data_IF_028307330674
#
_entry.id   IF_028307330674
#
_cell.length_a   1.000
_cell.length_b   1.000
_cell.length_c   1.000
_cell.angle_alpha   90.00
_cell.angle_beta   90.00
_cell.angle_gamma   90.00
#
_symmetry.space_group_name_H-M   'P 1'
#
loop_
_entity.id
_entity.type
_entity.pdbx_description
1 polymer ?
#
# COMPACT_ATOMS: atom_id res chain seq x y z
N UNK A 1 -38.85 41.87 17.47
CA UNK A 1 -38.09 41.00 17.38
C UNK A 1 -37.59 39.93 17.18
N UNK A 2 -37.16 38.96 16.16
CA UNK A 2 -36.90 38.18 16.08
C UNK A 2 -35.17 38.00 15.97
N UNK A 3 -34.49 37.61 16.47
CA UNK A 3 -33.18 37.42 16.40
C UNK A 3 -33.09 36.36 15.27
N UNK A 4 -32.07 36.52 14.25
CA UNK A 4 -31.09 35.83 13.14
C UNK A 4 -30.51 34.98 14.34
N UNK A 5 -30.36 34.03 13.50
CA UNK A 5 -29.53 33.41 14.28
C UNK A 5 -27.89 33.21 13.28
N UNK A 6 -26.73 32.97 13.39
CA UNK A 6 -25.79 33.36 12.44
C UNK A 6 -25.50 32.37 11.66
N UNK A 7 -25.44 32.56 10.58
CA UNK A 7 -24.85 31.86 9.57
C UNK A 7 -23.88 31.18 10.12
N UNK A 8 -23.66 29.40 10.38
CA UNK A 8 -22.60 28.80 10.39
C UNK A 8 -21.68 28.97 8.99
N UNK A 9 -20.77 29.43 8.88
CA UNK A 9 -19.66 29.39 7.83
C UNK A 9 -19.07 27.86 8.17
N UNK A 10 -19.71 27.29 7.09
CA UNK A 10 -19.40 25.70 6.69
C UNK A 10 -17.92 25.52 5.78
N UNK A 11 -16.57 25.82 6.91
CA UNK A 11 -15.64 25.65 6.83
C UNK A 11 -15.54 24.59 5.73
N UNK A 12 -15.91 24.83 4.45
CA UNK A 12 -15.43 24.00 3.13
C UNK A 12 -14.11 23.11 3.74
N UNK A 13 -14.29 22.08 4.35
CA UNK A 13 -13.28 21.24 4.61
C UNK A 13 -12.65 20.63 3.51
N UNK A 14 -11.53 21.35 3.14
CA UNK A 14 -10.49 20.55 2.15
C UNK A 14 -9.48 19.67 2.93
N UNK A 15 -9.43 18.95 1.96
CA UNK A 15 -8.44 17.56 1.96
C UNK A 15 -7.36 18.19 2.37
N UNK A 16 -6.54 17.57 3.55
CA UNK A 16 -5.42 18.33 4.12
C UNK A 16 -4.18 17.51 2.89
N UNK A 17 -2.98 18.90 2.87
CA UNK A 17 -2.17 18.13 1.86
C UNK A 17 -1.66 16.40 2.07
N UNK A 18 -1.40 16.00 1.23
CA UNK A 18 -1.45 14.49 1.59
C UNK A 18 0.21 13.95 0.95
N UNK A 19 0.26 12.56 1.12
CA UNK A 19 0.97 11.61 0.36
C UNK A 19 0.14 10.61 0.22
N UNK A 20 0.56 10.51 -1.45
CA UNK A 20 -0.31 8.95 -1.63
C UNK A 20 0.83 7.64 -1.36
N UNK A 21 0.49 6.89 -0.31
CA UNK A 21 1.73 6.10 0.51
C UNK A 21 1.26 4.81 -0.52
N UNK A 22 0.89 4.36 -1.73
CA UNK A 22 0.64 3.55 -2.38
C UNK A 22 -0.10 3.48 -3.52
N UNK A 23 0.55 3.82 -4.44
CA UNK A 23 0.13 3.77 -6.02
C UNK A 23 0.88 2.70 -6.63
N UNK A 24 0.63 2.56 -8.23
CA UNK A 24 1.39 1.48 -9.18
C UNK A 24 0.95 2.72 -10.32
N UNK A 25 2.66 2.30 -11.12
CA UNK A 25 2.65 2.75 -12.51
C UNK A 25 2.95 1.65 -12.91
N UNK A 26 2.47 1.45 -14.61
CA UNK A 26 2.57 0.38 -15.60
C UNK A 26 2.72 1.08 -17.05
N UNK A 27 3.91 0.63 -18.14
CA UNK A 27 3.96 0.82 -19.02
C UNK A 27 3.89 -0.75 -19.82
N UNK A 28 2.46 -0.68 -20.57
CA UNK A 28 2.37 -2.34 -21.31
C UNK A 28 2.91 -1.63 -22.33
N UNK A 29 3.18 -1.13 -22.75
CA UNK A 29 3.10 -0.98 -24.42
C UNK A 29 5.49 -0.91 -24.47
N UNK A 30 5.90 -0.71 -22.90
CA UNK A 30 7.33 -0.93 -23.10
C UNK A 30 7.95 -2.04 -22.18
N UNK A 31 7.39 -2.75 -21.11
CA UNK A 31 7.41 -3.37 -20.14
C UNK A 31 6.48 -4.11 -20.26
N UNK A 32 6.65 -5.80 -19.56
CA UNK A 32 5.78 -6.90 -19.27
C UNK A 32 5.23 -6.71 -17.84
N UNK A 33 3.69 -7.17 -17.97
CA UNK A 33 3.65 -7.67 -16.60
C UNK A 33 2.32 -8.36 -16.37
N UNK A 34 2.96 -9.34 -16.57
CA UNK A 34 2.07 -10.87 -16.28
C UNK A 34 0.53 -10.85 -16.32
N UNK A 35 0.52 -10.35 -15.13
CA UNK A 35 -0.97 -10.32 -14.75
C UNK A 35 -1.83 -9.26 -15.43
N UNK A 36 -1.55 -8.32 -15.87
CA UNK A 36 -2.01 -7.61 -16.79
C UNK A 36 -1.81 -7.87 -18.31
N UNK A 37 -1.17 -8.56 -18.62
CA UNK A 37 -0.77 -8.98 -20.03
C UNK A 37 -1.71 -10.33 -20.65
N UNK A 38 -1.88 -11.23 -19.41
CA UNK A 38 -2.59 -12.15 -19.57
C UNK A 38 -4.30 -12.22 -18.91
N UNK A 39 -4.84 -12.68 -19.27
CA UNK A 39 -6.30 -12.80 -18.98
C UNK A 39 -6.18 -14.05 -17.49
N UNK A 40 -6.14 -13.99 -16.75
CA UNK A 40 -5.83 -14.76 -15.35
C UNK A 40 -7.45 -14.69 -14.77
N UNK A 41 -7.76 -15.21 -13.92
CA UNK A 41 -8.73 -15.25 -13.01
C UNK A 41 -8.11 -14.81 -11.22
N UNK A 42 -8.20 -13.54 -11.65
CA UNK A 42 -8.08 -12.15 -10.34
C UNK A 42 -9.16 -12.00 -9.35
N UNK A 43 -8.78 -11.85 -8.10
CA UNK A 43 -8.81 -11.99 -7.04
C UNK A 43 -9.87 -10.54 -6.92
N UNK A 44 -9.87 -9.53 -7.96
CA UNK A 44 -9.94 -7.98 -8.10
C UNK A 44 -11.65 -7.97 -9.00
N UNK A 45 -12.14 -9.71 -9.27
CA UNK A 45 -13.02 -9.99 -10.51
C UNK A 45 -12.26 -9.31 -11.96
N UNK A 46 -13.21 -8.60 -12.29
CA UNK A 46 -13.23 -8.21 -14.03
C UNK A 46 -12.10 -6.72 -14.17
N UNK A 47 -10.51 -6.56 -14.50
CA UNK A 47 -9.68 -5.78 -14.49
C UNK A 47 -9.54 -5.52 -15.51
N UNK A 48 -10.32 -5.27 -17.06
CA UNK A 48 -9.96 -5.28 -18.17
C UNK A 48 -9.68 -3.82 -18.39
N UNK A 49 -10.40 -2.81 -17.72
CA UNK A 49 -10.31 -1.39 -17.69
C UNK A 49 -8.88 -0.68 -17.43
N UNK A 50 -7.96 -1.35 -16.79
CA UNK A 50 -7.07 -1.21 -16.04
C UNK A 50 -5.61 -2.18 -17.02
N UNK A 51 -6.35 -2.87 -17.98
CA UNK A 51 -5.12 -3.24 -18.63
C UNK A 51 -4.86 -2.72 -19.69
N UNK A 52 -4.00 -1.46 -19.86
CA UNK A 52 -3.48 -0.51 -20.62
C UNK A 52 -2.67 0.63 -19.61
N UNK A 53 -1.42 0.80 -20.51
CA UNK A 53 -0.80 2.11 -19.53
C UNK A 53 -1.76 2.52 -18.54
N UNK A 54 -0.94 2.81 -17.83
CA UNK A 54 -0.93 4.33 -16.69
C UNK A 54 -0.07 4.85 -15.98
N UNK A 55 0.65 5.51 -16.87
CA UNK A 55 1.98 6.22 -16.80
C UNK A 55 1.52 7.63 -15.72
N UNK A 56 2.85 8.06 -15.02
CA UNK A 56 2.70 9.41 -14.30
C UNK A 56 2.20 10.50 -14.52
N UNK A 57 1.30 10.76 -16.08
CA UNK A 57 0.97 11.90 -16.50
C UNK A 57 -1.14 11.14 -16.02
N UNK A 58 -0.88 9.93 -16.03
CA UNK A 58 -2.47 9.03 -15.50
C UNK A 58 -3.14 9.04 -14.26
N UNK A 59 -1.67 8.77 -13.92
CA UNK A 59 -1.87 9.34 -11.92
C UNK A 59 -2.25 10.80 -11.79
N UNK A 60 -0.87 11.51 -12.33
CA UNK A 60 -1.54 13.38 -12.18
C UNK A 60 -2.53 14.00 -12.21
N UNK A 61 -3.56 13.34 -13.62
CA UNK A 61 -4.99 13.35 -13.67
C UNK A 61 -5.97 12.74 -12.86
N UNK A 62 -5.52 11.33 -12.77
CA UNK A 62 -6.91 11.09 -11.53
C UNK A 62 -6.33 12.03 -10.07
N UNK A 63 -5.34 12.15 -9.74
CA UNK A 63 -5.20 13.19 -8.67
C UNK A 63 -5.98 14.42 -8.88
N UNK A 64 -5.51 15.12 -9.91
CA UNK A 64 -6.51 16.20 -10.39
C UNK A 64 -6.07 17.67 -9.72
N UNK A 65 -6.80 18.25 -8.84
CA UNK A 65 -6.60 19.21 -8.03
C UNK A 65 -6.27 19.42 -6.77
N UNK A 66 -6.18 17.68 -6.49
CA UNK A 66 -6.28 17.45 -5.18
C UNK A 66 -4.75 17.74 -4.38
N UNK A 67 -4.51 18.39 -3.20
CA UNK A 67 -3.08 18.64 -2.62
C UNK A 67 -2.09 17.54 -2.69
N UNK A 68 -1.61 16.74 -3.48
CA UNK A 68 -0.70 15.84 -3.17
C UNK A 68 0.89 16.38 -3.40
N UNK A 69 1.63 15.96 -2.38
CA UNK A 69 3.30 16.66 -1.99
C UNK A 69 3.54 15.15 -2.97
N UNK A 70 3.88 14.19 -2.11
CA UNK A 70 4.42 13.05 -2.93
C UNK A 70 3.84 12.18 -2.79
N UNK A 71 4.54 10.96 -3.46
CA UNK A 71 3.87 9.79 -3.55
C UNK A 71 4.66 8.52 -3.48
N UNK A 72 4.25 7.19 -3.09
CA UNK A 72 5.03 6.08 -2.94
C UNK A 72 4.52 4.83 -4.03
N UNK A 73 5.62 4.67 -4.72
CA UNK A 73 5.03 3.70 -6.00
C UNK A 73 5.57 2.27 -5.40
N UNK A 74 4.65 1.32 -5.09
CA UNK A 74 4.99 -0.27 -5.14
C UNK A 74 4.95 -1.14 -6.28
N UNK A 75 6.02 -1.83 -6.27
CA UNK A 75 5.87 -2.87 -7.36
C UNK A 75 4.53 -3.57 -7.63
N UNK A 76 4.82 -3.59 -9.21
CA UNK A 76 3.20 -4.08 -9.62
C UNK A 76 3.09 -5.10 -10.49
N UNK A 77 3.58 -6.24 -9.80
CA UNK A 77 4.01 -7.30 -10.41
C UNK A 77 4.99 -7.51 -11.81
N UNK A 78 6.28 -6.66 -11.85
CA UNK A 78 6.94 -6.82 -13.19
C UNK A 78 7.25 -7.61 -13.24
N UNK A 79 7.22 -8.77 -14.60
CA UNK A 79 7.60 -9.82 -14.88
C UNK A 79 8.78 -10.24 -14.09
N UNK A 80 8.73 -11.69 -13.58
CA UNK A 80 10.53 -12.34 -12.74
C UNK A 80 11.32 -12.56 -13.17
N UNK A 81 10.92 -13.06 -14.94
CA UNK A 81 11.90 -13.52 -15.57
C UNK A 81 12.50 -12.12 -15.80
N UNK A 82 12.39 -11.19 -15.45
CA UNK A 82 13.31 -10.03 -16.41
C UNK A 82 14.33 -9.84 -15.09
N UNK A 83 15.17 -8.63 -15.07
CA UNK A 83 15.79 -8.09 -13.85
C UNK A 83 14.58 -7.14 -13.07
N UNK A 84 14.53 -7.80 -11.76
CA UNK A 84 13.38 -6.75 -10.53
C UNK A 84 13.72 -5.36 -10.56
N UNK A 85 14.91 -5.16 -10.92
CA UNK A 85 15.27 -3.90 -10.63
C UNK A 85 15.34 -2.90 -11.72
N UNK A 86 14.80 -3.74 -12.96
CA UNK A 86 14.17 -2.78 -14.08
C UNK A 86 13.43 -2.06 -13.71
N UNK A 87 12.05 -2.80 -13.21
CA UNK A 87 11.12 -1.67 -12.94
C UNK A 87 11.85 -0.41 -11.40
N UNK A 88 12.62 -0.61 -10.96
CA UNK A 88 12.77 0.73 -9.79
C UNK A 88 13.53 1.54 -10.99
N UNK A 89 14.48 1.43 -11.80
CA UNK A 89 15.53 1.81 -12.81
C UNK A 89 14.27 3.06 -13.38
N UNK A 90 13.53 1.93 -14.14
CA UNK A 90 12.46 2.80 -14.65
C UNK A 90 11.49 3.73 -13.65
N UNK A 91 10.81 3.61 -12.58
CA UNK A 91 10.49 4.48 -12.11
C UNK A 91 11.33 5.59 -11.49
N UNK A 92 12.39 5.29 -10.91
CA UNK A 92 13.34 6.60 -10.90
C UNK A 92 13.51 7.58 -11.58
N UNK A 93 14.06 7.05 -13.35
CA UNK A 93 13.67 7.97 -14.50
C UNK A 93 12.47 8.79 -14.34
N UNK A 94 11.21 7.88 -14.12
CA UNK A 94 10.27 9.13 -14.20
C UNK A 94 10.69 10.20 -12.84
N UNK A 95 10.83 9.91 -11.74
CA UNK A 95 11.04 10.53 -10.42
C UNK A 95 11.84 11.78 -10.66
N UNK A 96 13.05 11.26 -11.78
CA UNK A 96 14.05 12.36 -12.26
C UNK A 96 13.60 13.14 -13.53
N UNK A 97 11.92 13.05 -13.97
CA UNK A 97 11.99 13.64 -14.76
C UNK A 97 10.52 15.04 -14.49
N UNK A 98 11.02 16.34 -14.48
CA UNK A 98 10.32 17.62 -13.98
C UNK A 98 8.88 17.43 -14.52
N UNK A 99 8.10 16.65 -15.07
CA UNK A 99 6.92 16.41 -15.20
C UNK A 99 5.89 15.48 -14.60
N UNK A 100 6.94 14.67 -13.64
CA UNK A 100 6.54 14.06 -12.60
C UNK A 100 6.09 14.77 -11.58
N UNK A 101 6.45 15.48 -11.40
CA UNK A 101 6.59 16.93 -9.91
C UNK A 101 7.08 16.40 -8.60
N UNK A 102 8.27 15.88 -9.65
CA UNK A 102 9.60 14.76 -8.30
C UNK A 102 9.12 13.72 -7.68
N UNK A 103 7.45 12.98 -8.50
CA UNK A 103 6.83 11.76 -8.19
C UNK A 103 7.49 10.36 -9.31
N UNK A 104 7.88 8.84 -8.34
CA UNK A 104 7.89 8.78 -6.84
C UNK A 104 8.66 8.92 -6.21
N UNK A 105 8.20 9.44 -4.84
CA UNK A 105 9.64 9.83 -4.06
C UNK A 105 10.21 8.96 -3.23
N UNK A 106 9.08 7.44 -2.64
CA UNK A 106 10.12 6.65 -3.04
C UNK A 106 9.15 4.97 -3.93
N UNK A 107 10.37 4.28 -3.80
CA UNK A 107 10.00 3.55 -5.10
C UNK A 107 10.53 1.84 -4.32
N UNK A 108 9.02 1.00 -3.96
CA UNK A 108 9.06 -0.31 -3.39
C UNK A 108 9.30 -1.52 -4.33
N UNK A 109 10.56 -1.54 -4.40
CA UNK A 109 10.62 -2.54 -5.26
C UNK A 109 10.13 -4.18 -5.09
N UNK A 110 10.81 -5.21 -6.10
CA UNK A 110 10.66 -6.17 -6.09
C UNK A 110 11.90 -6.93 -6.15
N UNK A 111 12.07 -7.81 -4.26
CA UNK A 111 12.88 -8.73 -4.80
C UNK A 111 12.57 -10.12 -4.29
N UNK A 112 12.58 -11.70 -5.11
CA UNK A 112 12.40 -13.01 -4.51
C UNK A 112 13.33 -12.67 -3.61
N UNK A 113 12.71 -12.79 -1.69
CA UNK A 113 13.69 -13.08 -0.80
C UNK A 113 13.93 -14.38 -0.99
N UNK A 114 13.62 -15.74 -1.51
CA UNK A 114 13.72 -16.76 -0.83
C UNK A 114 14.90 -17.76 -1.95
N UNK A 115 15.29 -16.53 -3.16
CA UNK A 115 16.48 -16.83 -4.57
C UNK A 115 17.56 -16.59 -3.85
N UNK A 116 19.37 -17.55 -4.11
CA UNK A 116 19.81 -17.10 -3.68
C UNK A 116 20.60 -15.87 -4.10
N UNK A 117 20.20 -15.07 -5.08
CA UNK A 117 20.75 -13.85 -5.79
C UNK A 117 20.01 -12.57 -4.98
N UNK A 118 19.60 -12.76 -3.85
CA UNK A 118 18.27 -11.57 -3.46
C UNK A 118 19.27 -10.79 -3.07
N UNK A 119 20.50 -10.73 -2.47
CA UNK A 119 22.07 -9.52 -1.75
C UNK A 119 22.36 -9.00 -3.39
N UNK A 120 22.22 -9.82 -4.30
CA UNK A 120 22.65 -9.17 -5.37
C UNK A 120 21.47 -7.97 -6.16
N UNK A 121 20.42 -8.53 -6.25
CA UNK A 121 19.05 -7.58 -6.39
C UNK A 121 18.61 -6.64 -5.52
N UNK A 122 19.00 -6.86 -4.50
CA UNK A 122 19.02 -5.52 -3.20
C UNK A 122 19.90 -4.61 -3.46
N UNK A 123 21.08 -4.83 -3.78
CA UNK A 123 22.36 -4.50 -4.58
C UNK A 123 21.88 -3.06 -5.59
N UNK A 124 21.67 -3.86 -6.70
CA UNK A 124 21.09 -3.03 -7.74
C UNK A 124 19.81 -2.02 -7.36
N UNK A 125 18.90 -2.22 -6.30
CA UNK A 125 17.77 -1.48 -6.43
C UNK A 125 18.52 -0.12 -5.05
N UNK A 126 19.49 -0.69 -4.54
CA UNK A 126 20.15 0.43 -3.94
C UNK A 126 21.08 1.67 -4.35
N UNK A 127 21.18 1.02 -5.54
CA UNK A 127 21.65 2.22 -6.70
C UNK A 127 20.79 3.42 -7.22
N UNK A 128 19.84 3.19 -6.99
CA UNK A 128 18.42 4.22 -7.00
C UNK A 128 18.12 5.13 -5.80
N UNK A 129 18.37 6.27 -6.15
CA UNK A 129 18.36 7.08 -4.39
C UNK A 129 16.57 7.18 -4.13
N UNK A 130 15.76 6.96 -4.71
CA UNK A 130 14.20 6.86 -4.59
C UNK A 130 13.79 5.75 -4.10
N UNK A 131 14.33 4.56 -3.81
CA UNK A 131 14.44 3.28 -3.79
C UNK A 131 14.48 3.31 -2.08
N UNK A 132 13.56 2.49 -1.02
CA UNK A 132 13.32 2.56 -0.29
C UNK A 132 12.57 1.33 0.75
N UNK A 133 12.28 0.19 -0.24
CA UNK A 133 12.18 -1.39 0.70
C UNK A 133 11.79 -2.38 -0.50
N UNK A 134 11.16 -3.20 -0.09
CA UNK A 134 10.41 -4.33 -0.76
C UNK A 134 9.28 -4.92 -0.51
N UNK A 135 8.36 -4.99 -1.49
CA UNK A 135 7.17 -5.59 -1.69
C UNK A 135 7.52 -6.85 -2.10
N UNK A 136 7.39 -8.21 -1.45
CA UNK A 136 6.87 -9.84 -1.83
C UNK A 136 5.92 -10.31 -1.72
N UNK A 137 4.62 -10.11 -2.44
CA UNK A 137 3.13 -10.69 -1.77
C UNK A 137 3.36 -11.98 -0.88
N UNK A 138 3.06 -12.47 0.04
CA UNK A 138 3.15 -13.51 0.74
C UNK A 138 1.48 -14.41 0.80
N UNK A 139 0.95 -13.60 0.46
CA UNK A 139 -0.64 -14.09 0.22
C UNK A 139 -0.59 -15.47 -0.18
N UNK A 140 -1.04 -16.39 0.21
CA UNK A 140 -1.36 -17.88 0.25
C UNK A 140 -2.98 -18.48 1.04
N UNK A 141 -3.52 -19.27 0.50
CA UNK A 141 -4.82 -20.08 0.13
C UNK A 141 -4.22 -21.30 -0.05
N UNK A 142 -4.50 -22.45 1.15
CA UNK A 142 -4.84 -24.01 0.83
C UNK A 142 -5.72 -24.41 -0.15
N UNK A 143 -6.72 -23.57 -0.14
CA UNK A 143 -7.63 -24.34 -1.02
C UNK A 143 -8.04 -23.68 -2.21
N UNK A 144 -8.20 -22.33 -2.24
CA UNK A 144 -8.57 -20.96 -2.66
C UNK A 144 -7.31 -20.79 -4.33
N UNK A 145 -7.28 -21.83 -5.50
CA UNK A 145 -5.70 -21.34 -6.11
C UNK A 145 -5.80 -19.61 -6.49
N UNK A 146 -7.07 -18.55 -6.83
CA UNK A 146 -7.03 -17.56 -7.09
C UNK A 146 -6.89 -16.31 -6.07
N UNK A 147 -6.40 -17.29 -5.00
CA UNK A 147 -5.81 -16.30 -3.65
C UNK A 147 -4.49 -16.76 -3.42
N UNK A 148 -3.90 -17.54 -4.58
CA UNK A 148 -2.07 -17.77 -4.32
C UNK A 148 -1.57 -16.67 -4.94
N UNK A 149 -0.20 -15.51 -3.94
CA UNK A 149 0.13 -14.13 -5.15
C UNK A 149 1.47 -15.06 -4.57
N UNK A 150 1.95 -15.68 -3.53
CA UNK A 150 3.03 -15.99 -3.50
C UNK A 150 3.13 -17.76 -4.00
N UNK A 151 4.77 -18.25 -4.12
CA UNK A 151 4.89 -19.27 -5.02
C UNK A 151 4.89 -20.50 -4.04
N UNK A 152 4.69 -20.55 -2.64
CA UNK A 152 4.30 -21.40 -1.68
C UNK A 152 3.74 -20.95 -0.65
N UNK A 153 3.01 -21.98 0.44
CA UNK A 153 2.63 -21.14 1.96
C UNK A 153 3.96 -21.27 2.17
N UNK A 154 3.88 -20.70 3.61
CA UNK A 154 4.91 -20.88 4.76
C UNK A 154 5.79 -20.05 4.46
N UNK A 155 6.04 -19.42 3.66
CA UNK A 155 7.57 -18.27 3.48
C UNK A 155 7.73 -17.44 4.48
N UNK A 156 7.14 -17.09 5.30
CA UNK A 156 7.05 -16.12 6.85
C UNK A 156 7.98 -17.23 7.56
N UNK A 157 8.19 -18.47 7.72
CA UNK A 157 8.24 -19.30 8.51
C UNK A 157 9.66 -20.10 7.94
N UNK A 158 9.87 -20.31 6.83
CA UNK A 158 11.15 -20.61 5.93
C UNK A 158 12.78 -20.11 6.16
N UNK A 159 13.55 -21.00 6.43
CA UNK A 159 14.64 -20.08 7.09
C UNK A 159 15.35 -19.56 6.02
N UNK A 160 15.45 -19.98 4.10
CA UNK A 160 15.82 -19.49 3.20
C UNK A 160 15.12 -18.12 2.91
N UNK A 161 13.92 -17.74 3.02
CA UNK A 161 13.19 -17.04 2.99
C UNK A 161 13.71 -15.58 4.25
N UNK A 162 13.70 -16.14 5.44
CA UNK A 162 14.37 -15.68 6.43
C UNK A 162 15.51 -15.22 6.24
N UNK A 163 16.89 -16.13 5.84
CA UNK A 163 17.93 -15.21 5.64
C UNK A 163 17.72 -14.01 4.54
N UNK A 164 16.95 -14.28 3.37
CA UNK A 164 17.10 -13.38 2.40
C UNK A 164 16.61 -11.98 2.95
N UNK A 165 15.35 -12.27 3.76
CA UNK A 165 14.82 -10.75 4.46
C UNK A 165 15.38 -9.97 5.47
N UNK A 166 16.30 -11.10 6.25
CA UNK A 166 16.95 -10.16 6.82
C UNK A 166 17.84 -8.94 6.01
N UNK A 167 18.53 -9.76 5.05
CA UNK A 167 19.57 -8.20 4.11
C UNK A 167 19.10 -7.00 3.78
N UNK A 168 17.61 -6.59 4.13
CA UNK A 168 16.81 -5.83 4.31
C UNK A 168 17.55 -4.74 5.46
N UNK A 169 17.91 -5.50 6.75
CA UNK A 169 18.57 -4.60 7.21
C UNK A 169 19.82 -3.73 6.84
N UNK A 170 20.97 -4.63 6.20
CA UNK A 170 21.87 -4.05 5.28
C UNK A 170 21.64 -2.81 4.43
N UNK A 171 20.81 -2.58 3.85
CA UNK A 171 20.24 -1.84 3.33
C UNK A 171 19.54 -0.64 3.49
N UNK A 172 18.59 -0.94 4.83
CA UNK A 172 17.97 0.04 5.75
C UNK A 172 16.63 0.00 4.97
N UNK A 173 16.44 -0.95 4.27
CA UNK A 173 15.14 -1.26 3.35
C UNK A 173 13.81 -1.45 4.57
N UNK A 174 12.64 -0.88 3.42
CA UNK A 174 11.72 -1.24 4.19
C UNK A 174 10.68 -2.50 3.79
N UNK A 175 9.80 -3.47 4.57
CA UNK A 175 9.29 -4.68 4.06
C UNK A 175 7.84 -3.80 3.98
N UNK A 176 6.93 -4.17 3.14
CA UNK A 176 5.70 -3.75 2.50
C UNK A 176 4.69 -5.34 2.52
N UNK A 177 4.84 -5.42 3.76
CA UNK A 177 4.19 -7.08 4.02
C UNK A 177 2.49 -6.89 3.57
N UNK A 178 2.23 -7.81 2.64
CA UNK A 178 0.78 -8.01 2.16
C UNK A 178 0.88 -9.59 2.05
N UNK A 179 -0.29 -10.07 3.08
CA UNK A 179 -0.81 -11.20 3.24
C UNK A 179 -2.41 -11.49 3.38
N UNK A 180 -2.75 -12.62 3.92
CA UNK A 180 -4.65 -12.35 4.13
C UNK A 180 -4.35 -12.12 5.54
N UNK A 181 -5.61 -12.14 5.93
CA UNK A 181 -6.04 -12.01 7.48
C UNK A 181 -5.69 -13.25 8.13
N UNK A 182 -5.80 -14.56 7.85
CA UNK A 182 -5.23 -15.89 8.73
C UNK A 182 -3.77 -15.64 8.62
N UNK A 183 -3.16 -15.04 7.43
CA UNK A 183 -1.63 -14.93 7.88
C UNK A 183 -0.96 -13.78 8.75
N UNK A 184 -1.92 -13.01 9.11
CA UNK A 184 -1.25 -11.73 10.47
C UNK A 184 -1.00 -12.63 11.36
N UNK A 185 -1.15 -13.28 12.22
CA UNK A 185 -0.93 -13.49 13.57
C UNK A 185 1.04 -14.09 13.20
N UNK A 186 1.07 -14.74 12.45
CA UNK A 186 2.52 -15.32 11.86
C UNK A 186 3.53 -13.99 11.81
N UNK A 187 2.84 -13.14 10.84
CA UNK A 187 3.94 -11.73 11.00
C UNK A 187 4.43 -11.29 11.81
N UNK A 188 3.87 -11.23 13.08
CA UNK A 188 4.59 -10.66 14.63
C UNK A 188 5.87 -11.49 14.66
N UNK A 189 5.96 -12.54 13.95
CA UNK A 189 7.42 -12.98 14.37
C UNK A 189 8.40 -12.61 13.63
N UNK A 190 8.33 -11.49 12.68
CA UNK A 190 9.26 -11.35 11.36
C UNK A 190 9.47 -9.46 12.70
N UNK A 191 8.47 -9.24 12.69
CA UNK A 191 8.85 -7.65 13.73
C UNK A 191 9.54 -7.97 14.78
N UNK A 192 9.69 -9.22 15.88
CA UNK A 192 10.04 -9.18 16.69
C UNK A 192 10.78 -10.22 16.56
N UNK A 193 11.95 -10.66 15.65
CA UNK A 193 13.31 -10.88 15.28
C UNK A 193 13.86 -9.95 14.55
N UNK A 194 13.40 -8.99 13.50
CA UNK A 194 14.20 -8.02 13.16
C UNK A 194 13.34 -6.29 13.31
N UNK A 195 14.11 -6.24 14.57
CA UNK A 195 12.86 -4.74 14.87
C UNK A 195 13.80 -3.71 14.33
N UNK A 196 15.11 -3.96 13.54
CA UNK A 196 15.42 -3.00 12.60
C UNK A 196 14.71 -3.07 11.34
N UNK A 197 14.36 -3.70 10.62
CA UNK A 197 13.30 -3.78 9.22
C UNK A 197 12.03 -3.23 9.83
N UNK A 198 11.74 -2.27 9.32
CA UNK A 198 10.52 -1.72 9.62
C UNK A 198 9.59 -2.57 8.67
N UNK A 199 8.55 -2.51 8.61
CA UNK A 199 7.13 -3.43 8.37
C UNK A 199 5.89 -2.81 8.05
N UNK A 200 5.62 -2.77 6.95
CA UNK A 200 4.56 -1.64 6.53
C UNK A 200 3.31 -2.60 6.12
N UNK A 201 2.04 -2.96 6.76
CA UNK A 201 0.81 -3.99 6.52
C UNK A 201 0.28 -3.02 5.44
N UNK A 202 0.55 -3.92 4.23
CA UNK A 202 -0.32 -3.25 2.43
C UNK A 202 -2.16 -3.39 3.08
N UNK A 203 -2.72 -2.64 2.32
CA UNK A 203 -4.53 -2.81 2.21
C UNK A 203 -5.13 -3.17 3.38
N UNK A 204 -4.77 -2.23 4.38
CA UNK A 204 -5.72 -2.23 5.70
C UNK A 204 -5.66 -3.77 6.36
N UNK A 205 -4.84 -4.63 6.02
CA UNK A 205 -4.60 -6.00 6.30
C UNK A 205 -5.50 -6.63 5.55
N UNK A 206 -5.92 -6.84 4.52
CA UNK A 206 -6.42 -7.13 3.00
C UNK A 206 -8.11 -7.83 3.99
N UNK A 207 -9.30 -7.53 4.70
CA UNK A 207 -10.20 -7.75 5.29
C UNK A 207 -11.30 -8.54 4.03
N UNK A 208 -11.08 -9.85 3.31
CA UNK A 208 -11.28 -10.22 2.40
C UNK A 208 -12.91 -10.92 2.60
N UNK A 209 -12.66 -11.64 3.81
CA UNK A 209 -14.16 -11.49 4.75
C UNK A 209 -14.71 -11.14 5.49
N UNK A 210 -16.00 -10.27 4.86
CA UNK A 210 -16.58 -9.24 6.22
C UNK A 210 -17.93 -10.04 7.00
N UNK A 211 -17.74 -11.22 6.52
CA UNK A 211 -19.06 -11.88 7.84
C UNK A 211 -18.57 -11.70 9.12
N UNK A 212 -18.92 -11.77 10.34
CA UNK A 212 -18.35 -11.43 11.44
C UNK A 212 -17.58 -12.46 12.60
N UNK A 213 -16.96 -13.32 11.23
CA UNK A 213 -15.80 -14.36 11.59
C UNK A 213 -14.39 -13.86 11.15
N UNK A 214 -14.83 -13.40 10.03
CA UNK A 214 -14.04 -13.15 8.94
C UNK A 214 -13.59 -11.90 9.54
N UNK A 215 -14.29 -10.87 10.10
CA UNK A 215 -13.75 -9.24 10.48
C UNK A 215 -13.04 -9.81 12.08
N UNK A 216 -13.88 -10.66 12.60
CA UNK A 216 -12.98 -10.69 13.81
C UNK A 216 -12.01 -11.58 13.71
N UNK A 217 -11.59 -12.34 12.76
CA UNK A 217 -9.99 -12.92 12.47
C UNK A 217 -8.89 -12.28 12.06
N UNK A 218 -9.64 -11.23 11.28
CA UNK A 218 -8.78 -9.77 10.49
C UNK A 218 -8.26 -9.07 11.89
N UNK A 219 -9.55 -8.31 12.74
CA UNK A 219 -9.02 -7.62 13.98
C UNK A 219 -8.21 -8.61 14.94
N UNK A 220 -8.28 -9.92 14.99
CA UNK A 220 -7.26 -10.16 16.12
C UNK A 220 -6.33 -10.22 15.36
N UNK A 221 -5.84 -10.67 13.96
CA UNK A 221 -4.77 -10.05 13.13
C UNK A 221 -3.94 -9.11 13.28
N UNK A 222 -4.70 -7.63 13.18
CA UNK A 222 -4.24 -6.67 13.34
C UNK A 222 -3.55 -6.06 14.69
N UNK A 223 -4.49 -6.62 15.93
CA UNK A 223 -4.51 -5.86 16.75
C UNK A 223 -2.51 -6.78 17.58
N UNK A 224 -2.14 -8.12 17.24
CA UNK A 224 -1.29 -8.99 17.39
C UNK A 224 -0.21 -8.03 16.87
N UNK A 225 -0.70 -8.23 15.25
CA UNK A 225 0.69 -7.32 14.42
C UNK A 225 1.02 -5.84 15.22
N UNK A 226 0.03 -5.16 15.70
CA UNK A 226 0.12 -3.57 16.07
C UNK A 226 1.32 -3.66 17.81
N UNK A 227 1.10 -4.82 18.21
CA UNK A 227 2.10 -4.88 19.45
C UNK A 227 3.47 -4.52 19.12
N UNK A 228 3.40 -4.78 17.16
CA UNK A 228 5.37 -4.11 17.48
C UNK A 228 5.61 -2.68 16.89
N UNK A 229 6.63 -2.49 17.35
CA UNK A 229 6.81 -0.77 17.27
C UNK A 229 6.97 -0.72 15.87
N UNK A 230 8.05 -1.68 15.37
CA UNK A 230 8.46 -1.52 14.10
C UNK A 230 7.23 -2.06 12.63
N UNK A 231 5.86 -1.96 13.00
CA UNK A 231 4.80 -2.03 12.16
C UNK A 231 3.99 -1.07 11.76
N UNK A 232 4.03 -0.59 10.89
CA UNK A 232 2.94 0.54 9.94
C UNK A 232 1.96 -0.31 9.84
N UNK A 233 0.54 0.42 9.09
CA UNK A 233 -0.48 0.05 8.28
C UNK A 233 -0.97 0.83 7.25
N UNK A 234 -0.69 0.82 5.75
CA UNK A 234 -1.22 1.65 4.65
C UNK A 234 -3.03 0.89 5.04
N UNK A 235 -3.57 2.11 5.06
CA UNK A 235 -5.20 2.62 4.71
C UNK A 235 -5.62 2.80 3.45
N UNK A 236 -5.82 1.16 2.87
CA UNK A 236 -5.75 2.08 1.61
C UNK A 236 -6.71 0.50 0.98
N UNK A 237 -6.93 0.38 -0.94
CA UNK A 237 -7.87 -1.14 -0.91
C UNK A 237 -8.94 -1.43 -0.98
N UNK A 238 -10.12 -1.19 0.09
CA UNK A 238 -11.24 -1.47 0.96
C UNK A 238 -11.94 -1.68 -0.22
N UNK A 239 -11.88 -1.21 -1.48
CA UNK A 239 -12.96 -1.30 -2.91
C UNK A 239 -12.48 -2.88 -3.06
N UNK A 240 -11.34 -3.49 -3.15
CA UNK A 240 -11.51 -4.88 -3.41
C UNK A 240 -12.04 -5.83 -2.77
N UNK A 241 -12.45 -5.81 -1.39
CA UNK A 241 -13.24 -6.09 -1.02
C UNK A 241 -14.48 -5.93 -0.69
N UNK A 242 -15.11 -4.78 -1.37
CA UNK A 242 -16.56 -4.29 -1.06
C UNK A 242 -16.24 -3.00 -2.74
N UNK A 243 -16.90 -4.16 -4.37
CA UNK A 243 -16.86 -3.57 -5.23
C UNK A 243 -17.85 -2.18 -5.18
N UNK A 244 -18.68 -1.87 -3.99
CA UNK A 244 -19.56 -1.16 -4.29
C UNK A 244 -19.86 -0.17 -2.91
N UNK A 245 -18.20 -0.05 -2.74
CA UNK A 245 -18.01 0.58 -1.33
C UNK A 245 -18.99 1.87 -1.63
N UNK A 246 -19.02 2.61 -0.06
CA UNK A 246 -19.43 3.76 0.18
C UNK A 246 -18.49 3.95 1.41
N UNK A 247 -18.45 5.52 1.50
CA UNK A 247 -17.97 5.98 3.31
C UNK A 247 -18.06 5.23 4.04
N UNK A 248 -19.65 5.03 4.19
CA UNK A 248 -20.34 4.13 5.35
C UNK A 248 -19.46 2.73 5.40
N UNK A 249 -19.40 2.21 4.37
CA UNK A 249 -18.94 0.73 4.52
C UNK A 249 -17.77 0.13 4.69
N UNK A 250 -17.08 1.71 4.42
CA UNK A 250 -15.03 1.44 4.44
C UNK A 250 -15.34 2.18 6.01
N UNK A 251 -15.47 2.91 6.60
CA UNK A 251 -15.38 3.79 7.73
C UNK A 251 -15.51 2.72 9.00
N UNK A 252 -16.22 1.56 9.27
CA UNK A 252 -15.52 0.85 10.27
C UNK A 252 -14.38 0.12 10.32
N UNK A 253 -13.37 0.25 9.09
CA UNK A 253 -12.45 -0.46 8.87
C UNK A 253 -11.37 0.43 8.75
N UNK A 254 -11.83 1.35 8.17
CA UNK A 254 -10.65 2.82 8.49
C UNK A 254 -9.96 3.02 9.83
N UNK A 255 -11.30 2.74 10.60
CA UNK A 255 -11.35 3.58 12.40
C UNK A 255 -10.98 2.21 12.75
N UNK A 256 -11.26 1.00 12.78
CA UNK A 256 -10.74 -0.03 13.54
C UNK A 256 -9.48 0.19 13.01
N UNK A 257 -8.39 -0.28 11.78
CA UNK A 257 -7.08 0.06 11.80
C UNK A 257 -6.43 1.11 12.66
N UNK A 258 -7.21 2.66 12.73
CA UNK A 258 -6.53 3.47 13.23
C UNK A 258 -6.62 3.47 14.66
N UNK A 259 -7.66 2.70 15.66
CA UNK A 259 -8.04 2.47 16.59
C UNK A 259 -6.97 1.80 16.70
N UNK A 260 -6.19 0.63 16.63
CA UNK A 260 -5.59 -0.60 16.79
C UNK A 260 -4.18 0.09 17.08
N UNK A 261 -3.71 1.05 15.89
CA UNK A 261 -2.52 1.18 15.07
C UNK A 261 -2.00 2.33 15.89
N UNK A 262 -3.03 3.41 16.22
CA UNK A 262 -2.66 4.67 16.61
C UNK A 262 -2.62 5.55 15.54
N UNK A 263 -3.00 6.43 15.57
CA UNK A 263 -2.80 7.68 14.48
C UNK A 263 -1.51 7.68 13.60
N UNK A 264 -0.28 8.01 14.35
CA UNK A 264 1.50 7.95 14.33
C UNK A 264 1.43 7.03 13.31
N UNK A 265 1.08 5.17 13.57
CA UNK A 265 1.33 4.19 12.67
C UNK A 265 0.15 3.98 11.53
N UNK A 266 -0.54 4.91 10.86
CA UNK A 266 -1.49 4.70 9.60
C UNK A 266 -0.97 5.32 8.87
N UNK A 267 -0.99 5.46 7.39
CA UNK A 267 -1.01 5.88 6.47
C UNK A 267 -1.85 5.58 5.55
N UNK A 268 -2.42 7.02 4.86
CA UNK A 268 -4.01 6.28 3.67
C UNK A 268 -2.81 6.56 2.58
N UNK A 269 -3.84 5.82 1.51
CA UNK A 269 -3.06 5.40 0.41
C UNK A 269 -4.08 5.04 -0.35
N UNK A 270 -4.03 5.04 -2.04
CA UNK A 270 -4.85 4.78 -3.00
C UNK A 270 -5.52 3.34 -3.67
N UNK A 271 -3.53 2.62 -3.61
CA UNK A 271 -3.87 1.92 -4.72
C UNK A 271 -4.47 1.70 -5.82
N UNK A 272 -3.94 3.01 -6.49
CA UNK A 272 -4.80 3.33 -7.73
C UNK A 272 -3.15 2.60 -8.79
N UNK A 273 -3.82 2.19 -10.14
CA UNK A 273 -4.90 2.27 -10.64
C UNK A 273 -5.53 1.26 -10.36
N UNK A 274 -5.77 0.50 -9.10
CA UNK A 274 -6.28 -0.78 -8.99
C UNK A 274 -7.68 -0.20 -8.60
N UNK A 275 -8.13 0.62 -7.49
CA UNK A 275 -8.60 1.11 -6.93
C UNK A 275 -9.88 2.00 -8.10
N UNK A 276 -9.02 2.42 -8.91
CA UNK A 276 -9.93 2.76 -10.02
C UNK A 276 -10.95 2.06 -10.70
N UNK A 277 -10.85 0.72 -10.35
CA UNK A 277 -12.08 -0.61 -10.91
C UNK A 277 -13.50 -0.20 -10.03
N UNK A 278 -13.07 0.46 -8.54
CA UNK A 278 -13.88 0.33 -7.60
C UNK A 278 -14.68 1.83 -7.39
N UNK A 279 -13.78 2.88 -7.32
CA UNK A 279 -14.27 4.60 -7.15
C UNK A 279 -12.62 5.13 -7.87
N UNK A 280 -13.77 6.48 -8.23
CA UNK A 280 -12.71 7.52 -8.68
C UNK A 280 -11.91 8.18 -7.37
N UNK A 281 -10.40 8.88 -7.67
CA UNK A 281 -9.34 8.92 -6.79
C UNK A 281 -9.80 10.17 -6.05
N UNK A 282 -10.66 10.99 -6.54
CA UNK A 282 -11.53 12.01 -5.40
C UNK A 282 -12.13 12.15 -4.23
N UNK A 283 -13.35 10.59 -4.69
CA UNK A 283 -14.33 10.13 -3.85
C UNK A 283 -13.37 9.52 -2.76
N UNK A 284 -12.51 8.67 -3.28
CA UNK A 284 -11.67 8.30 -2.33
C UNK A 284 -11.12 8.66 -1.31
N UNK A 285 -10.07 10.21 -1.41
CA UNK A 285 -9.80 11.02 -0.72
C UNK A 285 -10.71 11.31 0.16
N UNK A 286 -11.75 11.95 -0.48
CA UNK A 286 -13.20 13.01 0.51
C UNK A 286 -13.51 11.87 1.20
N UNK A 287 -13.28 10.60 1.08
CA UNK A 287 -14.21 9.54 2.04
C UNK A 287 -12.79 9.50 3.37
N UNK A 288 -11.77 9.13 3.15
CA UNK A 288 -10.79 9.50 4.18
C UNK A 288 -10.60 10.82 4.86
N UNK A 289 -10.89 12.20 4.44
CA UNK A 289 -11.11 13.20 5.29
C UNK A 289 -12.30 13.23 5.83
N UNK A 290 -13.14 12.83 5.14
CA UNK A 290 -14.90 13.01 6.45
C UNK A 290 -14.85 11.83 7.06
N UNK A 291 -14.31 10.71 7.39
CA UNK A 291 -14.04 9.58 7.97
C UNK A 291 -13.29 10.25 9.40
N UNK A 292 -11.90 10.58 8.67
CA UNK A 292 -11.08 11.29 9.80
C UNK A 292 -11.89 12.66 10.68
N UNK A 293 -12.65 13.35 10.75
CA UNK A 293 -13.02 14.83 10.50
C UNK A 293 -13.04 14.95 12.08
N UNK A 294 -13.17 13.90 12.80
CA UNK A 294 -13.23 13.81 14.38
C UNK A 294 -11.66 14.05 15.62
N UNK A 295 -10.48 13.42 14.19
CA UNK A 295 -9.42 13.57 14.40
C UNK A 295 -8.80 14.77 14.89
N UNK A 296 -7.54 15.22 15.83
CA UNK A 296 -7.10 16.81 15.58
C UNK A 296 -6.40 16.39 14.70
N UNK A 297 -5.70 18.19 14.52
CA UNK A 297 -4.97 18.49 13.11
C UNK A 297 -3.67 17.68 12.88
N UNK A 298 -3.05 17.53 14.36
CA UNK A 298 -1.85 16.73 14.14
C UNK A 298 -2.27 15.22 13.68
N UNK A 299 -3.14 14.64 14.42
CA UNK A 299 -3.31 13.07 13.94
C UNK A 299 -3.53 12.92 12.92
N UNK A 300 -4.50 14.11 11.99
CA UNK A 300 -4.33 14.14 10.71
C UNK A 300 -3.23 14.36 9.85
N UNK A 301 -2.59 15.04 9.88
CA UNK A 301 -1.57 15.71 9.09
C UNK A 301 -0.21 13.88 9.33
N UNK A 302 -0.53 13.36 10.61
CA UNK A 302 0.51 12.05 10.81
C UNK A 302 -0.12 11.21 9.68
N UNK A 303 -1.27 10.64 9.42
CA UNK A 303 -1.98 9.85 8.93
C UNK A 303 -1.69 9.51 7.00
N UNK A 304 -2.18 11.90 6.68
CA UNK A 304 -2.38 11.95 5.40
C UNK A 304 -0.87 12.49 5.18
N UNK A 305 0.12 12.19 5.60
CA UNK A 305 1.56 12.93 5.30
C UNK A 305 2.73 12.51 6.36
N UNK A 306 2.92 12.83 7.33
CA UNK A 306 4.17 12.71 8.50
C UNK A 306 4.61 11.32 8.69
N UNK A 307 3.95 10.67 8.67
CA UNK A 307 3.70 8.78 8.82
C UNK A 307 4.37 8.48 7.51
N UNK A 308 4.31 8.78 6.29
CA UNK A 308 4.71 8.45 5.25
C UNK A 308 6.41 8.80 4.83
N UNK A 309 6.31 10.23 5.24
CA UNK A 309 7.63 11.10 5.13
C UNK A 309 8.94 10.12 6.21
N UNK A 310 8.39 10.33 7.09
CA UNK A 310 9.11 9.73 8.61
C UNK A 310 9.22 7.67 8.03
N UNK A 311 8.64 6.94 7.71
CA UNK A 311 8.87 5.34 7.47
C UNK A 311 9.41 5.60 6.12
N UNK A 312 9.14 6.42 4.88
CA UNK A 312 9.61 5.90 3.78
C UNK A 312 10.81 6.88 3.63
N UNK A 313 11.51 7.74 4.63
CA UNK A 313 12.80 8.90 4.50
C UNK A 313 12.79 9.46 3.40
N UNK A 314 11.31 10.36 2.88
CA UNK A 314 11.08 11.27 1.33
C UNK A 314 10.69 12.58 1.97
#
# INVERSE_FOLDING_TARGET
>A
MGRSIPFRLREKMTIPEFIDAHHHLWDLSSNSYPWLDDRIDHFVGDYEKIRKNYLISDFINSVGDLPIKKSVHVQAEWDPSLDPSGETKWLQSIADNEKSRGMPNAIIGFANLHKKNADEILDKHSSFPNWRGIRQMLNWDDKRPNLRFAESGGLITDEKWIKGYKLLEKYNASFDLQVWPWQLQECISLATKFPNIFIILNHTGMPIDLSPDGISLWKKGLKILAEADNVAVKISALGMMNKKWTKATIEPFVMEAIEIFGPKRCMFASNFPVDSLFSDYKTLWQSFDQITKGFTKTERNQMFMLNAERIYRI
#
